data_IF_227583380290
#
_entry.id   IF_227583380290
#
_cell.length_a   1.000
_cell.length_b   1.000
_cell.length_c   1.000
_cell.angle_alpha   90.00
_cell.angle_beta   90.00
_cell.angle_gamma   90.00
#
_symmetry.space_group_name_H-M   'P 1'
#
loop_
_entity.id
_entity.type
_entity.pdbx_description
1 polymer ?
#
# COMPACT_ATOMS: atom_id res chain seq x y z
N UNK A 1 -9.26 0.58 2.09
CA UNK A 1 -8.80 1.00 1.10
C UNK A 1 -7.18 1.28 1.28
N UNK A 2 -6.84 2.21 1.67
CA UNK A 2 -5.66 2.27 1.56
C UNK A 2 -4.11 1.62 1.58
N UNK A 3 -4.41 0.98 2.53
CA UNK A 3 -3.10 0.03 2.68
C UNK A 3 -3.30 -1.13 2.00
N UNK A 4 -4.56 -1.67 1.03
CA UNK A 4 -4.39 -2.31 -0.06
C UNK A 4 -3.55 -1.95 -1.14
N UNK A 5 -3.82 -0.45 -1.69
CA UNK A 5 -3.42 0.26 -2.67
C UNK A 5 -1.78 0.11 -2.46
N UNK A 6 -0.88 0.11 -1.03
CA UNK A 6 0.41 0.20 -1.08
C UNK A 6 0.76 -1.04 -1.63
N UNK A 7 0.05 -2.26 -1.12
CA UNK A 7 0.43 -3.65 -1.85
C UNK A 7 0.21 -3.54 -3.85
N UNK A 8 -0.78 -3.18 -4.34
CA UNK A 8 -1.33 -2.93 -5.95
C UNK A 8 -0.17 -2.13 -6.05
N UNK A 9 0.71 -1.25 -5.38
CA UNK A 9 1.47 -0.07 -5.73
C UNK A 9 2.83 -0.89 -6.10
N UNK A 10 3.05 -1.83 -5.39
CA UNK A 10 4.11 -2.71 -5.23
C UNK A 10 4.25 -3.86 -6.34
N UNK A 11 2.84 -4.34 -6.56
CA UNK A 11 3.00 -5.25 -7.44
C UNK A 11 2.80 -4.10 -8.96
N UNK A 12 2.84 -2.97 -9.42
CA UNK A 12 3.04 -2.21 -10.39
C UNK A 12 4.58 -1.92 -10.55
N UNK A 13 5.11 -1.69 -9.27
CA UNK A 13 6.56 -1.30 -9.12
C UNK A 13 7.12 -2.34 -9.88
N UNK A 14 7.13 -4.00 -9.60
CA UNK A 14 7.43 -4.84 -10.74
C UNK A 14 7.60 -4.84 -12.17
N UNK A 15 6.08 -4.87 -12.14
CA UNK A 15 6.08 -4.74 -13.84
C UNK A 15 6.66 -3.61 -14.80
N UNK A 16 6.50 -2.44 -13.86
CA UNK A 16 7.15 -1.55 -14.41
C UNK A 16 8.90 -1.55 -14.39
N UNK A 17 9.59 -1.82 -13.54
CA UNK A 17 10.78 -2.03 -13.34
C UNK A 17 11.53 -3.12 -14.77
N UNK A 18 10.66 -4.09 -14.26
CA UNK A 18 10.63 -5.18 -15.15
C UNK A 18 10.99 -4.75 -16.69
N UNK A 19 9.79 -4.30 -17.48
CA UNK A 19 9.83 -3.58 -18.72
C UNK A 19 10.81 -2.80 -19.03
N UNK A 20 10.96 -1.63 -17.90
CA UNK A 20 12.29 -0.80 -18.46
C UNK A 20 13.56 -1.47 -18.67
N UNK A 21 13.80 -2.30 -17.79
CA UNK A 21 15.06 -3.32 -17.80
C UNK A 21 15.24 -3.89 -18.96
N UNK A 22 13.88 -4.34 -19.61
CA UNK A 22 13.92 -5.40 -20.54
C UNK A 22 14.47 -4.51 -21.59
N UNK A 23 13.88 -3.58 -21.86
CA UNK A 23 13.68 -2.22 -22.70
C UNK A 23 15.67 -1.72 -22.96
N UNK A 24 16.37 -2.26 -22.03
CA UNK A 24 17.95 -2.32 -22.11
C UNK A 24 18.00 -0.21 -21.22
N UNK A 25 17.07 -0.08 -20.64
CA UNK A 25 17.39 1.44 -19.78
C UNK A 25 18.47 0.89 -18.70
N UNK A 26 19.17 1.96 -18.55
CA UNK A 26 20.86 1.90 -17.60
C UNK A 26 19.79 2.06 -15.84
N UNK A 27 20.16 1.33 -15.26
CA UNK A 27 20.11 1.07 -14.07
C UNK A 27 19.89 2.97 -13.31
N UNK A 28 21.06 3.92 -13.33
CA UNK A 28 21.15 5.48 -13.38
C UNK A 28 20.08 6.15 -13.71
N UNK A 29 19.55 5.54 -15.49
CA UNK A 29 18.05 6.23 -15.66
C UNK A 29 16.70 6.08 -15.06
N UNK A 30 16.80 4.98 -14.46
CA UNK A 30 15.63 4.40 -14.03
C UNK A 30 15.55 4.88 -12.08
N UNK A 31 17.01 5.15 -11.65
CA UNK A 31 16.81 5.37 -10.36
C UNK A 31 16.68 6.57 -9.95
N UNK A 32 16.56 7.90 -11.36
CA UNK A 32 16.64 9.01 -12.03
C UNK A 32 15.49 9.31 -11.37
N UNK A 33 14.21 8.46 -12.15
CA UNK A 33 13.09 8.27 -12.44
C UNK A 33 12.26 7.83 -11.15
N UNK A 34 12.83 7.32 -10.44
CA UNK A 34 12.09 6.39 -9.19
C UNK A 34 12.19 7.90 -8.28
N UNK A 35 13.45 8.49 -8.21
CA UNK A 35 13.57 9.80 -7.21
C UNK A 35 13.16 10.80 -7.38
N UNK A 36 12.97 11.29 -8.76
CA UNK A 36 11.98 12.17 -9.79
C UNK A 36 10.63 11.74 -9.02
N UNK A 37 9.88 10.78 -9.31
CA UNK A 37 8.48 9.89 -9.27
C UNK A 37 8.21 10.23 -6.95
N UNK A 38 8.86 9.48 -6.64
CA UNK A 38 9.07 9.84 -5.37
C UNK A 38 8.95 11.52 -4.77
N UNK A 39 10.05 12.31 -5.00
CA UNK A 39 10.18 13.70 -4.75
C UNK A 39 8.87 14.39 -4.97
N UNK A 40 8.33 13.99 -6.45
CA UNK A 40 7.26 14.56 -6.88
C UNK A 40 5.44 14.00 -5.84
N UNK A 41 5.56 13.30 -5.34
CA UNK A 41 4.56 12.47 -4.69
C UNK A 41 4.96 12.99 -3.30
N UNK A 42 5.76 12.73 -2.59
CA UNK A 42 6.40 13.67 -1.27
C UNK A 42 5.60 15.10 -1.47
N UNK A 43 6.08 16.24 -2.48
CA UNK A 43 5.94 17.40 -2.49
C UNK A 43 4.10 17.40 -2.59
N UNK A 44 3.71 16.63 -3.55
CA UNK A 44 2.16 17.16 -3.93
C UNK A 44 1.18 16.83 -2.41
N UNK A 45 2.11 15.41 -1.56
CA UNK A 45 1.53 15.17 -0.51
C UNK A 45 1.18 16.50 0.79
N UNK A 46 2.63 16.93 0.96
CA UNK A 46 3.20 18.00 1.55
C UNK A 46 1.93 19.48 1.41
N UNK A 47 1.52 19.77 -0.12
CA UNK A 47 0.67 20.58 -0.61
C UNK A 47 -0.88 20.34 0.06
N UNK A 48 -0.98 18.86 -0.06
CA UNK A 48 -2.67 18.73 -0.06
C UNK A 48 -2.87 18.19 1.64
N UNK A 49 -2.08 18.02 2.42
CA UNK A 49 -1.85 17.94 3.59
C UNK A 49 -2.03 19.62 4.95
N UNK A 50 -1.51 20.46 3.45
CA UNK A 50 -1.33 21.68 4.59
C UNK A 50 -2.28 22.69 3.54
N UNK A 51 -3.56 22.49 4.04
CA UNK A 51 -5.01 23.29 3.24
C UNK A 51 -4.74 24.58 3.76
N UNK A 52 -3.87 25.48 4.15
CA UNK A 52 -3.18 27.12 4.31
C UNK A 52 -2.92 27.83 3.19
N UNK A 53 -3.36 26.85 2.05
CA UNK A 53 -2.91 27.64 0.76
C UNK A 53 -4.22 28.82 0.29
N UNK A 54 -4.94 29.22 0.71
CA UNK A 54 -5.75 30.17 0.96
C UNK A 54 -6.12 30.79 1.88
N UNK A 55 -5.49 30.95 3.34
CA UNK A 55 -5.34 31.34 4.74
C UNK A 55 -4.15 32.06 5.08
N UNK A 56 -3.28 32.27 4.46
CA UNK A 56 -2.08 33.48 4.60
C UNK A 56 -0.76 32.27 4.71
N UNK A 57 -0.07 32.80 4.95
CA UNK A 57 1.56 32.78 4.75
C UNK A 57 1.83 30.89 5.75
N UNK A 58 2.34 30.32 5.31
CA UNK A 58 2.64 29.02 5.69
C UNK A 58 2.97 28.94 7.52
N UNK A 59 2.82 28.81 8.56
CA UNK A 59 3.02 29.21 9.61
C UNK A 59 3.80 27.70 9.84
N UNK A 60 5.87 27.64 10.22
CA UNK A 60 6.54 26.56 10.34
C UNK A 60 5.73 26.14 11.84
N UNK A 61 4.76 26.51 12.39
CA UNK A 61 4.13 26.05 13.54
C UNK A 61 2.73 24.81 13.16
N UNK A 62 2.37 24.92 12.40
CA UNK A 62 1.02 23.99 11.84
C UNK A 62 1.56 23.46 10.97
N UNK A 63 2.99 23.07 10.42
CA UNK A 63 3.02 22.29 9.22
C UNK A 63 3.32 20.86 9.56
N UNK A 64 1.87 20.09 9.04
CA UNK A 64 1.77 18.73 9.32
C UNK A 64 2.57 17.79 8.14
N UNK A 65 4.07 17.56 8.51
CA UNK A 65 4.82 16.86 7.34
C UNK A 65 4.28 15.06 7.01
N UNK A 66 3.96 14.23 7.79
CA UNK A 66 3.53 12.74 8.44
C UNK A 66 2.06 13.66 7.51
N UNK A 67 1.64 12.67 6.53
CA UNK A 67 0.94 11.89 5.47
C UNK A 67 1.01 10.72 4.66
N UNK A 68 -0.19 11.06 3.96
CA UNK A 68 -0.64 9.55 3.36
C UNK A 68 0.07 9.23 2.22
N UNK A 69 0.36 10.48 1.04
CA UNK A 69 1.12 10.52 0.24
C UNK A 69 2.73 11.22 0.69
N UNK A 70 3.13 11.11 1.67
CA UNK A 70 4.65 11.22 1.54
C UNK A 70 4.87 9.72 1.82
N UNK A 71 4.37 9.22 2.92
CA UNK A 71 4.26 7.73 3.05
C UNK A 71 4.22 7.27 1.87
N UNK A 72 3.66 6.73 1.04
CA UNK A 72 3.62 6.33 -0.36
C UNK A 72 4.68 6.68 -1.16
N UNK A 73 5.18 7.80 -0.88
CA UNK A 73 6.33 8.28 -2.14
C UNK A 73 7.88 7.47 -1.30
N UNK A 74 7.57 7.65 0.06
CA UNK A 74 8.93 6.85 0.68
C UNK A 74 8.46 5.22 0.25
N UNK A 75 7.71 4.86 0.36
CA UNK A 75 7.44 3.37 0.92
C UNK A 75 7.85 2.52 -0.92
N UNK A 76 7.04 3.62 -1.79
CA UNK A 76 7.74 3.38 -3.26
C UNK A 76 9.46 3.45 -3.62
N UNK A 77 9.75 4.52 -3.17
CA UNK A 77 11.24 4.89 -3.02
C UNK A 77 11.86 3.68 -2.60
N UNK A 78 11.93 2.62 -1.08
CA UNK A 78 12.42 2.06 -0.79
C UNK A 78 12.41 0.71 -1.63
N UNK A 79 11.18 0.34 -1.73
CA UNK A 79 10.63 -0.81 -2.40
C UNK A 79 11.48 -0.85 -3.73
N UNK A 80 11.65 0.17 -4.25
CA UNK A 80 11.65 0.25 -6.03
C UNK A 80 13.25 0.55 -6.20
N UNK A 81 14.31 0.96 -5.18
CA UNK A 81 15.16 1.36 -5.34
C UNK A 81 15.88 -0.35 -4.18
N UNK A 82 15.54 -0.94 -3.46
CA UNK A 82 15.62 -2.31 -3.64
C UNK A 82 15.63 -3.38 -4.45
N UNK A 83 14.60 -3.21 -5.26
CA UNK A 83 14.42 -3.99 -6.35
C UNK A 83 15.41 -3.78 -7.43
N UNK A 84 15.82 -2.69 -7.89
CA UNK A 84 16.95 -1.89 -8.88
C UNK A 84 17.82 -2.20 -8.62
N UNK A 85 18.50 -2.51 -7.07
CA UNK A 85 19.49 -2.70 -6.42
C UNK A 85 19.92 -4.18 -7.14
N UNK A 86 19.10 -5.14 -6.55
CA UNK A 86 19.27 -6.70 -6.26
C UNK A 86 18.25 -7.13 -8.03
N UNK A 87 18.03 -6.71 -8.24
CA UNK A 87 17.54 -7.06 -9.68
C UNK A 87 18.85 -7.20 -10.69
N UNK A 88 19.44 -8.67 -10.96
CA UNK A 88 20.39 -8.92 -11.76
C UNK A 88 20.04 -8.89 -13.47
N UNK A 89 20.52 -7.73 -13.91
CA UNK A 89 20.35 -7.90 -15.39
C UNK A 89 20.53 -8.81 -16.15
N UNK A 90 19.55 -9.64 -16.42
CA UNK A 90 20.30 -10.77 -17.51
C UNK A 90 19.46 -12.39 -16.73
N UNK A 91 18.89 -11.80 -15.88
CA UNK A 91 17.89 -13.09 -15.22
C UNK A 91 16.80 -13.13 -16.36
N UNK A 92 17.27 -13.61 -17.63
CA UNK A 92 16.92 -14.48 -18.64
C UNK A 92 16.59 -15.64 -18.09
N UNK A 93 15.17 -16.59 -18.30
CA UNK A 93 14.77 -17.50 -17.78
C UNK A 93 16.17 -18.63 -18.18
N UNK A 94 16.46 -18.88 -17.77
CA UNK A 94 17.83 -19.91 -17.45
C UNK A 94 16.91 -20.67 -16.05
N UNK A 95 17.12 -22.65 -16.47
CA UNK A 95 16.82 -23.38 -15.86
C UNK A 95 18.22 -23.25 -14.76
N UNK A 96 18.03 -22.94 -13.56
CA UNK A 96 18.34 -23.01 -12.03
C UNK A 96 18.13 -23.82 -11.78
N UNK A 97 18.09 -25.10 -12.27
CA UNK A 97 17.96 -26.51 -11.68
C UNK A 97 18.13 -25.94 -9.88
N UNK A 98 16.91 -25.54 -9.01
CA UNK A 98 16.84 -25.44 -7.78
C UNK A 98 15.91 -26.70 -7.51
N UNK A 99 16.82 -27.06 -6.26
CA UNK A 99 16.14 -28.49 -5.64
C UNK A 99 14.67 -28.40 -5.09
N UNK A 100 14.11 -27.16 -5.27
CA UNK A 100 12.42 -26.99 -4.75
C UNK A 100 11.84 -26.07 -5.55
N UNK A 101 11.20 -26.96 -6.67
CA UNK A 101 10.82 -25.76 -7.55
C UNK A 101 8.99 -24.54 -7.00
N UNK A 102 8.84 -25.29 -5.76
CA UNK A 102 7.86 -24.30 -5.00
C UNK A 102 8.79 -23.22 -4.57
N UNK A 103 10.04 -22.95 -4.21
CA UNK A 103 10.67 -21.78 -3.86
C UNK A 103 11.59 -20.74 -4.64
N UNK A 104 11.97 -21.10 -6.50
CA UNK A 104 12.06 -20.52 -7.18
C UNK A 104 12.06 -19.47 -7.46
N UNK A 105 10.60 -18.90 -6.88
CA UNK A 105 10.55 -17.33 -6.44
C UNK A 105 11.17 -16.49 -5.82
N UNK A 106 11.38 -17.47 -4.48
CA UNK A 106 11.75 -16.91 -3.45
C UNK A 106 13.52 -16.45 -3.23
N UNK A 107 13.60 -17.57 -3.95
CA UNK A 107 15.53 -17.97 -3.45
C UNK A 107 16.60 -17.27 -4.22
N UNK A 108 16.30 -16.81 -5.71
CA UNK A 108 16.73 -15.64 -6.14
C UNK A 108 16.95 -14.38 -5.11
N UNK A 109 15.62 -14.14 -4.82
CA UNK A 109 15.61 -12.55 -4.00
C UNK A 109 15.91 -12.90 -2.80
N UNK A 110 16.42 -14.10 -2.04
CA UNK A 110 16.90 -13.69 -0.55
C UNK A 110 17.02 -12.86 0.20
N UNK A 111 18.23 -12.09 -0.35
CA UNK A 111 19.19 -10.71 0.24
C UNK A 111 17.51 -9.88 0.52
N UNK A 112 16.47 -9.24 -0.18
CA UNK A 112 15.48 -8.75 -0.60
C UNK A 112 14.61 -9.27 0.85
N UNK A 113 14.55 -10.44 1.27
CA UNK A 113 13.91 -11.39 2.17
C UNK A 113 14.67 -10.88 3.93
N UNK A 114 16.34 -11.06 3.76
CA UNK A 114 16.45 -10.86 4.77
C UNK A 114 16.74 -9.17 5.49
N UNK A 115 16.64 -8.27 4.22
CA UNK A 115 16.48 -6.65 4.50
C UNK A 115 15.05 -6.71 5.31
N UNK A 116 13.93 -7.05 4.97
CA UNK A 116 12.90 -6.75 5.17
C UNK A 116 11.88 -7.27 6.14
N UNK A 117 13.01 -8.97 6.72
CA UNK A 117 12.71 -9.17 8.20
C UNK A 117 13.95 -8.69 9.18
N UNK A 118 14.71 -7.82 8.52
CA UNK A 118 15.77 -7.17 9.78
C UNK A 118 15.05 -5.74 10.01
N UNK A 119 14.32 -5.38 8.90
CA UNK A 119 13.18 -4.18 9.00
C UNK A 119 11.78 -4.70 9.96
N UNK A 120 11.43 -5.88 10.17
CA UNK A 120 10.30 -6.17 10.64
C UNK A 120 10.95 -6.63 12.11
N UNK A 121 11.93 -6.62 12.39
CA UNK A 121 13.23 -6.76 13.55
C UNK A 121 12.96 -5.35 14.28
N UNK A 122 13.27 -4.82 13.70
CA UNK A 122 13.63 -3.47 13.73
C UNK A 122 12.11 -2.73 14.74
N UNK A 123 11.35 -3.07 13.62
CA UNK A 123 9.98 -2.74 14.08
C UNK A 123 9.29 -3.28 15.43
N UNK A 124 9.26 -4.93 15.36
CA UNK A 124 8.97 -5.37 16.73
C UNK A 124 10.37 -4.74 17.97
N UNK A 125 10.86 -4.61 17.67
CA UNK A 125 12.33 -3.89 18.78
C UNK A 125 11.68 -2.69 19.46
N UNK A 126 11.40 -1.50 18.59
CA UNK A 126 10.84 -0.57 18.84
C UNK A 126 9.37 -1.10 19.28
N UNK A 127 8.90 -1.60 19.10
CA UNK A 127 7.62 -1.66 19.35
C UNK A 127 7.22 -2.82 20.53
N UNK A 128 8.52 -3.18 21.02
CA UNK A 128 8.69 -4.16 22.54
C UNK A 128 9.53 -3.45 23.21
N UNK A 129 10.30 -2.42 23.27
CA UNK A 129 11.67 -2.59 23.62
C UNK A 129 11.25 -0.97 24.19
N UNK A 130 11.00 -0.04 23.63
CA UNK A 130 10.72 1.26 23.58
C UNK A 130 9.66 1.72 24.78
N UNK A 131 10.19 2.21 25.96
CA UNK A 131 9.54 2.75 27.05
C UNK A 131 8.71 4.14 26.63
N UNK A 132 7.27 4.00 26.81
CA UNK A 132 6.57 5.33 26.78
C UNK A 132 7.00 6.40 28.04
N UNK A 133 7.20 7.41 27.57
CA UNK A 133 7.20 8.98 28.39
C UNK A 133 5.58 8.71 29.68
N UNK A 134 5.92 8.35 30.41
CA UNK A 134 4.27 8.17 31.54
C UNK A 134 4.17 7.16 32.03
N UNK A 135 4.76 5.71 31.52
CA UNK A 135 4.45 4.63 32.55
C UNK A 135 5.92 4.31 32.76
N UNK A 136 6.52 3.94 33.95
CA UNK A 136 7.89 3.08 34.02
C UNK A 136 7.84 1.37 33.63
N UNK A 137 6.86 0.74 33.49
CA UNK A 137 6.76 -0.55 33.44
C UNK A 137 6.16 -0.93 32.19
N UNK A 138 5.64 0.01 31.40
CA UNK A 138 4.26 -0.41 30.05
C UNK A 138 5.62 0.06 28.72
N UNK A 139 5.61 -1.25 28.10
CA UNK A 139 6.30 -1.14 26.54
C UNK A 139 4.86 -0.54 25.94
N UNK A 140 4.96 -0.02 24.55
CA UNK A 140 4.68 0.32 23.81
C UNK A 140 3.11 -1.08 23.32
N UNK A 141 3.51 -2.41 23.69
CA UNK A 141 2.32 -2.62 23.79
C UNK A 141 1.04 -2.40 24.59
N UNK A 142 0.93 -1.20 25.38
CA UNK A 142 0.04 -0.54 25.86
C UNK A 142 -0.87 -0.39 24.82
N UNK A 143 0.25 0.94 23.60
CA UNK A 143 -0.93 1.25 22.52
C UNK A 143 -1.57 0.42 21.99
N UNK A 144 -1.59 -0.83 22.21
CA UNK A 144 -2.09 -2.01 21.75
C UNK A 144 -3.60 -2.25 22.12
N UNK A 145 -3.50 -2.10 23.28
CA UNK A 145 -4.56 -2.14 24.33
C UNK A 145 -5.15 -0.81 24.88
N UNK A 146 -5.10 0.28 24.74
CA UNK A 146 -5.09 1.51 25.05
C UNK A 146 -6.51 2.21 24.00
N UNK A 147 -7.75 1.76 24.25
CA UNK A 147 -8.97 2.87 23.88
C UNK A 147 -9.02 3.71 24.57
N UNK A 148 -7.78 3.82 25.53
CA UNK A 148 -8.15 5.04 26.88
C UNK A 148 -6.92 5.92 26.12
N UNK A 149 -5.70 5.25 25.97
CA UNK A 149 -4.33 6.45 25.88
C UNK A 149 -5.27 7.58 24.39
N UNK A 150 -5.60 7.45 23.81
CA UNK A 150 -6.10 8.64 22.64
C UNK A 150 -7.14 9.42 22.64
N UNK A 151 -7.27 10.02 24.67
CA UNK A 151 -7.91 10.86 24.71
C UNK A 151 -6.35 12.02 25.66
N UNK A 152 -5.47 11.16 25.20
CA UNK A 152 -4.80 12.67 25.81
C UNK A 152 -4.26 13.38 24.54
N UNK A 153 -4.01 14.67 25.20
CA UNK A 153 -3.69 16.10 24.05
C UNK A 153 -2.87 16.19 23.13
N UNK A 154 -1.81 15.03 22.80
CA UNK A 154 -0.65 14.71 22.54
C UNK A 154 -1.05 13.83 20.97
N UNK A 155 -1.41 14.08 19.94
CA UNK A 155 -1.37 13.43 18.49
C UNK A 155 -0.21 12.46 18.58
N UNK A 156 -0.59 10.95 18.53
CA UNK A 156 0.37 10.50 18.35
C UNK A 156 -0.13 10.14 16.52
N UNK A 157 0.97 10.91 15.33
CA UNK A 157 0.28 10.83 14.25
C UNK A 157 0.17 9.53 13.75
N UNK A 158 -0.89 8.82 13.32
CA UNK A 158 -0.96 7.61 12.28
C UNK A 158 -0.08 7.72 11.36
N UNK A 159 0.43 8.80 11.01
CA UNK A 159 1.56 8.37 9.48
C UNK A 159 2.98 8.91 9.93
N UNK A 160 3.30 8.47 11.11
CA UNK A 160 4.98 8.17 11.84
C UNK A 160 5.48 7.09 11.10
N UNK A 161 6.98 7.27 11.41
CA UNK A 161 7.96 6.13 10.97
C UNK A 161 7.11 4.97 10.97
N UNK A 162 6.78 4.32 12.37
CA UNK A 162 6.65 2.71 12.52
C UNK A 162 5.59 2.58 11.65
N UNK A 163 4.62 2.95 11.09
CA UNK A 163 3.90 2.51 10.52
C UNK A 163 4.28 2.60 8.79
N UNK A 164 5.29 3.12 8.38
CA UNK A 164 6.18 3.89 7.23
C UNK A 164 6.92 1.69 6.96
N UNK A 165 7.19 1.65 8.49
CA UNK A 165 8.30 0.26 8.04
C UNK A 165 7.33 -0.65 7.38
N UNK A 166 6.41 -1.09 8.11
CA UNK A 166 4.97 -1.89 7.91
C UNK A 166 4.28 -1.63 6.45
N UNK A 167 4.29 -0.31 6.21
CA UNK A 167 4.30 0.24 4.95
C UNK A 167 4.90 -0.62 3.54
N UNK A 168 6.34 -0.53 3.85
CA UNK A 168 7.27 -1.04 3.24
C UNK A 168 7.14 -2.31 2.94
N UNK A 169 6.86 -3.29 4.28
CA UNK A 169 7.10 -4.57 3.99
C UNK A 169 5.57 -5.18 3.38
N UNK A 170 4.75 -4.12 3.24
CA UNK A 170 3.14 -4.35 2.40
C UNK A 170 3.10 -4.26 1.14
N UNK A 171 4.24 -3.02 0.48
CA UNK A 171 4.38 -2.87 -0.74
C UNK A 171 5.49 -4.01 -1.02
N UNK A 172 6.26 -4.57 -0.17
CA UNK A 172 7.62 -5.94 -0.71
C UNK A 172 6.43 -7.21 -1.15
N UNK A 173 5.38 -7.28 0.06
CA UNK A 173 4.11 -8.78 -0.20
C UNK A 173 3.78 -8.17 -1.98
N UNK A 174 2.95 -6.86 -2.01
CA UNK A 174 3.13 -6.84 -3.83
C UNK A 174 3.79 -6.85 -4.75
N UNK A 175 4.72 -6.71 -4.25
CA UNK A 175 6.28 -6.40 -5.71
C UNK A 175 6.09 -8.15 -5.36
N UNK A 176 6.19 -9.10 -4.78
CA UNK A 176 6.29 -10.40 -4.91
C UNK A 176 4.94 -11.04 -5.68
N UNK A 177 3.76 -10.29 -5.37
CA UNK A 177 2.63 -10.95 -6.30
C UNK A 177 2.82 -10.30 -7.74
N UNK A 178 3.46 -9.23 -8.20
CA UNK A 178 4.17 -9.15 -9.38
C UNK A 178 5.30 -10.03 -10.22
N UNK A 179 6.05 -10.13 -8.72
CA UNK A 179 7.05 -11.45 -9.92
C UNK A 179 6.18 -12.67 -9.86
N UNK A 180 5.58 -13.05 -9.27
CA UNK A 180 4.60 -14.27 -9.86
C UNK A 180 3.89 -14.37 -10.90
N UNK A 181 3.32 -13.26 -11.13
CA UNK A 181 2.04 -12.62 -12.91
C UNK A 181 3.63 -13.02 -13.13
N UNK A 182 4.67 -12.14 -13.19
CA UNK A 182 5.42 -12.04 -14.59
C UNK A 182 6.18 -13.56 -14.95
N UNK A 183 6.66 -14.11 -13.90
CA UNK A 183 7.40 -14.98 -14.13
C UNK A 183 6.83 -16.37 -14.83
N UNK A 184 5.70 -16.49 -14.09
CA UNK A 184 4.72 -17.56 -14.51
C UNK A 184 3.39 -17.17 -15.25
N UNK A 185 3.71 -15.85 -16.00
CA UNK A 185 2.70 -15.25 -17.24
C UNK A 185 1.79 -16.65 -18.17
N UNK A 186 3.10 -17.57 -18.73
CA UNK A 186 2.22 -18.62 -19.29
C UNK A 186 1.61 -19.46 -18.88
N UNK A 187 1.66 -19.82 -17.41
CA UNK A 187 1.23 -20.72 -16.63
C UNK A 187 0.23 -20.48 -15.50
N UNK A 188 -1.13 -20.11 -15.83
CA UNK A 188 -1.97 -19.32 -15.00
C UNK A 188 -2.52 -20.12 -13.80
N UNK A 189 -2.33 -21.42 -14.14
CA UNK A 189 -2.73 -22.58 -12.92
C UNK A 189 -1.49 -22.49 -12.02
N UNK A 190 -0.41 -22.27 -11.81
CA UNK A 190 0.71 -21.89 -11.12
C UNK A 190 0.82 -20.37 -10.43
N UNK A 191 0.32 -19.06 -11.20
CA UNK A 191 0.12 -17.92 -10.85
C UNK A 191 -1.20 -18.29 -9.33
N UNK A 192 -1.84 -18.94 -9.92
CA UNK A 192 -3.50 -18.86 -8.58
C UNK A 192 -2.78 -19.89 -7.34
N UNK A 193 -2.24 -21.38 -7.36
CA UNK A 193 -1.34 -21.80 -6.39
C UNK A 193 -0.66 -21.00 -5.92
N UNK A 194 0.02 -20.49 -6.30
CA UNK A 194 1.07 -19.47 -5.27
C UNK A 194 0.24 -18.14 -4.64
N UNK A 195 -0.52 -17.87 -5.38
CA UNK A 195 -1.24 -17.19 -4.48
C UNK A 195 -2.21 -17.26 -3.43
N UNK A 196 -2.75 -18.10 -4.13
CA UNK A 196 -3.39 -18.61 -2.52
C UNK A 196 -3.20 -19.80 -1.13
N UNK A 197 -1.49 -19.90 -1.93
CA UNK A 197 -0.48 -20.70 -0.90
C UNK A 197 -0.06 -18.92 -0.25
N UNK A 198 0.06 -17.98 -1.11
CA UNK A 198 0.59 -16.76 0.11
C UNK A 198 -0.66 -16.54 0.90
N UNK A 199 -1.97 -16.70 0.45
CA UNK A 199 -2.79 -16.30 1.50
C UNK A 199 -2.63 -16.57 2.43
N UNK A 200 -2.79 -17.64 2.45
CA UNK A 200 -2.69 -19.04 3.35
C UNK A 200 -2.09 -18.94 4.48
N UNK A 201 -0.08 -18.90 3.94
CA UNK A 201 0.90 -18.01 4.88
C UNK A 201 0.37 -16.87 5.82
N UNK A 202 0.21 -16.16 5.00
CA UNK A 202 -0.17 -14.55 5.43
C UNK A 202 -1.37 -14.64 6.54
N UNK A 203 -2.20 -15.63 6.24
CA UNK A 203 -3.58 -16.22 7.08
C UNK A 203 -2.99 -16.78 8.32
N UNK A 204 -2.59 -17.65 8.07
CA UNK A 204 -1.92 -18.28 9.35
C UNK A 204 -0.99 -17.48 10.55
N UNK A 205 0.19 -16.73 9.75
CA UNK A 205 1.16 -15.64 10.47
C UNK A 205 -0.25 -14.88 11.27
N UNK A 206 -1.32 -13.92 10.50
CA UNK A 206 -2.02 -13.27 11.10
C UNK A 206 -2.56 -14.22 12.05
N UNK A 207 -3.46 -14.90 12.00
CA UNK A 207 -3.92 -15.98 12.69
C UNK A 207 -3.59 -16.55 14.45
N UNK A 208 -2.31 -16.58 14.47
CA UNK A 208 -1.08 -16.77 15.31
C UNK A 208 -0.87 -15.59 15.84
N UNK A 209 -0.56 -14.79 15.32
CA UNK A 209 -0.40 -13.45 15.68
C UNK A 209 -1.51 -12.80 16.72
N UNK A 210 -2.98 -13.17 15.99
CA UNK A 210 -4.05 -12.73 16.85
C UNK A 210 -4.60 -13.30 18.03
N UNK A 211 -4.01 -14.65 17.75
CA UNK A 211 -4.62 -16.01 18.80
C UNK A 211 -6.18 -16.23 18.00
N UNK A 212 -6.52 -15.62 16.76
CA UNK A 212 -8.04 -15.73 16.15
C UNK A 212 -9.18 -14.73 16.87
N UNK A 213 -8.48 -14.09 17.82
CA UNK A 213 -9.40 -13.17 18.54
C UNK A 213 -8.81 -11.50 18.12
N UNK A 214 -9.93 -10.82 17.80
CA UNK A 214 -9.40 -9.40 17.55
C UNK A 214 -8.86 -8.34 18.71
N UNK A 215 -8.54 -8.90 20.08
CA UNK A 215 -8.46 -8.27 21.29
C UNK A 215 -6.80 -8.64 21.89
N UNK A 216 -7.66 -10.26 21.90
CA UNK A 216 -6.48 -11.05 23.09
C UNK A 216 -5.05 -11.27 22.42
N UNK A 217 -4.85 -11.08 20.89
CA UNK A 217 -3.68 -11.58 20.33
C UNK A 217 -2.39 -11.08 21.30
N UNK A 218 -1.00 -11.70 20.39
CA UNK A 218 0.74 -11.01 20.78
C UNK A 218 0.26 -9.92 20.00
N UNK A 219 -0.27 -9.64 19.20
CA UNK A 219 -0.53 -8.23 18.13
C UNK A 219 -1.62 -8.06 17.72
N UNK A 220 -2.15 -7.75 18.72
CA UNK A 220 -3.85 -7.20 17.52
C UNK A 220 -3.95 -6.34 16.74
N UNK A 221 -4.83 -6.36 15.50
CA UNK A 221 -5.31 -5.64 14.46
C UNK A 221 -5.27 -4.15 14.33
N UNK A 222 -4.04 -3.51 14.43
CA UNK A 222 -4.36 -2.40 14.69
C UNK A 222 -3.72 -1.29 13.70
N UNK A 223 -5.27 -0.64 12.66
CA UNK A 223 -4.92 0.25 11.45
C UNK A 223 -4.27 0.99 11.94
N UNK A 224 -4.23 1.96 12.99
CA UNK A 224 -3.39 3.06 13.21
C UNK A 224 -2.01 3.09 13.15
N UNK A 225 -1.32 2.09 13.92
CA UNK A 225 0.01 1.51 14.09
C UNK A 225 0.41 0.52 12.66
N UNK A 226 -0.33 0.32 11.82
CA UNK A 226 -0.03 -0.58 10.79
C UNK A 226 0.66 -1.45 11.50
N UNK A 227 0.11 -2.25 12.44
CA UNK A 227 0.58 -3.46 13.16
C UNK A 227 1.22 -5.06 12.04
N UNK A 228 2.16 -5.47 12.13
CA UNK A 228 2.14 -6.30 11.62
C UNK A 228 1.01 -7.53 11.71
N UNK A 229 0.38 -7.78 12.58
CA UNK A 229 -0.80 -8.59 12.13
C UNK A 229 -2.21 -8.03 11.85
N UNK A 230 -2.12 -6.38 11.12
CA UNK A 230 -2.59 -5.91 10.45
C UNK A 230 -2.74 -5.84 9.08
N UNK A 231 -1.28 -6.13 8.65
CA UNK A 231 -0.40 -6.11 7.43
C UNK A 231 -0.36 -7.16 6.84
N UNK A 232 -0.17 -8.34 7.44
CA UNK A 232 -0.28 -9.89 7.10
C UNK A 232 -1.78 -10.60 7.18
N UNK A 233 -2.69 -9.69 7.70
CA UNK A 233 -4.59 -9.72 7.32
C UNK A 233 -5.21 -9.35 6.26
N UNK A 234 -4.41 -7.90 5.64
CA UNK A 234 -4.56 -7.80 4.72
C UNK A 234 -3.74 -8.25 3.89
N UNK A 235 -3.01 -8.80 3.74
CA UNK A 235 -1.66 -9.02 2.45
C UNK A 235 -2.78 -10.87 1.91
N UNK A 236 -3.20 -11.24 3.21
CA UNK A 236 -3.70 -12.44 2.78
C UNK A 236 -5.10 -12.16 2.07
N UNK A 237 -5.90 -11.06 2.64
CA UNK A 237 -7.13 -10.85 1.47
C UNK A 237 -6.76 -10.61 0.48
N UNK A 238 -5.47 -9.32 0.10
CA UNK A 238 -5.01 -8.72 -1.09
C UNK A 238 -5.02 -9.90 -2.48
N UNK A 239 -4.23 -10.88 -1.59
CA UNK A 239 -3.60 -12.29 -2.06
C UNK A 239 -5.50 -12.62 -2.70
N UNK A 240 -6.32 -13.14 -2.18
CA UNK A 240 -7.32 -13.62 -2.38
C UNK A 240 -8.28 -12.98 -3.30
N UNK A 241 -8.33 -11.59 -3.13
CA UNK A 241 -8.97 -11.14 -4.23
C UNK A 241 -8.30 -10.69 -5.28
N UNK A 242 -6.84 -10.43 -5.17
CA UNK A 242 -6.10 -10.54 -6.65
C UNK A 242 -6.57 -12.21 -7.60
N UNK A 243 -5.81 -12.85 -6.85
CA UNK A 243 -6.64 -14.44 -7.18
C UNK A 243 -8.26 -14.78 -7.51
N UNK A 244 -8.92 -13.81 -7.08
CA UNK A 244 -10.53 -13.99 -7.81
C UNK A 244 -10.63 -13.47 -9.20
N UNK A 245 -9.73 -11.85 -8.83
CA UNK A 245 -9.84 -10.85 -10.03
C UNK A 245 -9.19 -11.30 -11.58
N UNK A 246 -7.52 -11.74 -10.81
CA UNK A 246 -7.15 -12.69 -12.42
C UNK A 246 -7.77 -14.06 -12.98
N UNK A 247 -8.50 -14.87 -12.00
CA UNK A 247 -9.43 -15.53 -12.29
C UNK A 247 -10.28 -15.10 -13.51
N UNK A 248 -10.99 -14.42 -12.98
CA UNK A 248 -12.12 -13.57 -13.44
C UNK A 248 -11.84 -12.68 -14.81
N UNK A 249 -11.13 -12.53 -15.00
CA UNK A 249 -10.47 -11.09 -15.64
C UNK A 249 -9.64 -12.05 -16.91
N UNK A 250 -8.47 -12.79 -16.96
CA UNK A 250 -7.33 -13.16 -17.23
C UNK A 250 -7.89 -14.67 -17.82
N UNK A 251 -7.94 -15.40 -16.45
CA UNK A 251 -8.48 -16.89 -17.29
C UNK A 251 -9.82 -17.26 -17.92
N UNK A 252 -10.90 -16.27 -17.06
CA UNK A 252 -12.28 -17.01 -17.85
C UNK A 252 -12.73 -15.84 -18.74
N UNK A 253 -11.90 -14.27 -18.49
CA UNK A 253 -12.48 -13.25 -19.70
C UNK A 253 -13.89 -13.12 -19.29
N UNK A 254 -14.09 -13.07 -18.48
CA UNK A 254 -16.36 -12.47 -18.07
C UNK A 254 -16.11 -11.12 -18.03
N UNK A 255 -14.83 -10.82 -17.51
CA UNK A 255 -15.26 -9.76 -17.38
C UNK A 255 -13.85 -8.60 -17.78
N UNK A 256 -13.75 -7.41 -17.75
CA UNK A 256 -13.01 -6.59 -19.15
C UNK A 256 -12.17 -5.57 -17.80
N UNK A 257 -12.79 -5.83 -16.42
CA UNK A 257 -11.97 -4.73 -15.00
C UNK A 257 -13.20 -3.19 -15.45
N UNK A 258 -13.71 -2.87 -16.32
CA UNK A 258 -14.50 -2.06 -16.34
C UNK A 258 -16.11 -1.99 -15.15
N UNK A 259 -15.86 -0.77 -14.44
CA UNK A 259 -15.71 0.25 -14.47
C UNK A 259 -14.17 0.80 -14.10
N UNK A 260 -13.91 -0.40 -13.11
CA UNK A 260 -12.81 0.15 -12.18
C UNK A 260 -11.41 0.47 -12.47
N UNK A 261 -11.11 -0.22 -14.11
CA UNK A 261 -10.15 0.30 -14.93
C UNK A 261 -9.67 2.30 -14.77
N UNK A 262 -10.73 2.43 -15.19
CA UNK A 262 -11.01 3.91 -15.34
C UNK A 262 -10.40 5.18 -14.34
N UNK A 263 -10.62 4.95 -13.26
CA UNK A 263 -10.37 5.16 -11.98
C UNK A 263 -8.91 4.98 -11.64
N UNK A 264 -8.47 3.68 -12.01
CA UNK A 264 -7.29 2.80 -11.47
C UNK A 264 -6.08 3.63 -12.41
N UNK A 265 -6.58 4.20 -13.57
CA UNK A 265 -5.07 5.14 -14.93
C UNK A 265 -5.47 6.18 -14.44
N UNK A 266 -6.15 6.27 -13.19
CA UNK A 266 -5.63 8.38 -12.60
C UNK A 266 -5.47 7.94 -11.24
N UNK A 267 -5.19 7.09 -10.41
CA UNK A 267 -5.85 7.14 -9.16
C UNK A 267 -5.51 8.18 -8.27
N UNK A 268 -4.20 8.75 -8.92
CA UNK A 268 -3.60 9.53 -8.21
C UNK A 268 -4.37 11.05 -7.62
N UNK A 269 -4.77 11.34 -9.31
CA UNK A 269 -5.33 12.23 -9.69
C UNK A 269 -7.27 12.49 -8.79
N UNK A 270 -7.67 11.21 -9.01
CA UNK A 270 -8.75 10.64 -8.13
C UNK A 270 -8.47 11.27 -6.72
N UNK A 271 -7.84 11.03 -5.79
CA UNK A 271 -7.23 10.69 -4.94
C UNK A 271 -7.23 12.44 -4.37
N UNK A 272 -6.46 12.84 -5.42
CA UNK A 272 -6.14 14.68 -4.81
C UNK A 272 -7.27 15.44 -4.63
N UNK A 273 -8.32 14.67 -6.06
CA UNK A 273 -9.40 15.82 -6.25
C UNK A 273 -10.38 15.31 -5.44
N UNK A 274 -10.52 13.88 -4.74
CA UNK A 274 -11.08 13.89 -3.65
C UNK A 274 -10.68 14.61 -2.63
N UNK A 275 -9.87 14.57 -2.41
CA UNK A 275 -9.26 15.73 -0.92
C UNK A 275 -9.33 17.10 -1.16
N UNK A 276 -9.13 17.87 -2.38
CA UNK A 276 -9.37 19.15 -3.02
C UNK A 276 -11.15 19.68 -2.66
N UNK A 277 -11.72 18.45 -3.05
CA UNK A 277 -13.01 18.42 -3.57
C UNK A 277 -14.39 18.21 -2.19
N UNK A 278 -13.61 18.08 -0.93
CA UNK A 278 -14.07 16.96 -0.40
C UNK A 278 -15.29 17.67 0.77
N UNK A 279 -15.04 19.21 0.88
CA UNK A 279 -15.96 19.96 1.71
C UNK A 279 -17.31 20.83 0.33
N UNK A 280 -17.13 20.28 -0.79
CA UNK A 280 -17.54 20.74 -1.95
C UNK A 280 -18.46 20.06 -2.92
N UNK A 281 -20.21 21.22 -2.64
CA UNK A 281 -20.81 20.51 -3.95
C UNK A 281 -20.48 19.60 -4.91
N UNK A 282 -20.75 18.46 -5.48
CA UNK A 282 -21.41 17.55 -5.09
C UNK A 282 -21.17 16.70 -4.28
N UNK A 283 -19.94 16.52 -3.80
CA UNK A 283 -19.21 15.73 -3.20
C UNK A 283 -19.57 15.55 -2.11
N UNK A 284 -19.82 16.70 -1.28
CA UNK A 284 -20.31 16.38 0.10
C UNK A 284 -21.28 17.87 -0.20
N UNK A 285 -22.57 17.71 0.81
CA UNK A 285 -23.43 18.53 1.18
C UNK A 285 -23.96 18.53 2.65
N UNK A 286 -24.71 19.98 3.45
CA UNK A 286 -24.92 19.73 4.34
C UNK A 286 -26.13 18.57 4.50
N UNK A 287 -25.63 17.65 5.54
CA UNK A 287 -26.95 16.55 6.14
C UNK A 287 -28.20 17.36 6.85
N UNK A 288 -29.31 16.72 6.30
CA UNK A 288 -30.27 17.13 7.35
C UNK A 288 -30.31 16.45 8.85
N UNK A 289 -29.81 15.22 8.80
CA UNK A 289 -29.63 14.29 10.18
C UNK A 289 -28.38 13.44 9.96
N UNK A 290 -27.44 14.06 10.55
CA UNK A 290 -26.09 13.26 10.37
C UNK A 290 -26.10 12.34 11.12
N UNK A 291 -26.75 11.75 11.87
CA UNK A 291 -26.99 10.14 12.08
C UNK A 291 -27.46 9.02 11.36
N UNK A 292 -28.20 9.71 10.16
CA UNK A 292 -29.14 8.60 8.89
C UNK A 292 -27.78 8.36 8.05
N UNK A 293 -28.21 7.28 8.04
CA UNK A 293 -27.22 5.67 7.32
C UNK A 293 -27.55 6.25 5.90
N UNK A 294 -28.57 6.41 5.75
CA UNK A 294 -29.42 6.08 4.73
C UNK A 294 -29.09 7.41 3.59
N UNK A 295 -28.84 9.09 4.41
CA UNK A 295 -27.63 10.02 3.90
C UNK A 295 -26.90 10.01 3.80
N UNK A 296 -25.82 9.20 4.68
CA UNK A 296 -24.38 9.12 4.38
C UNK A 296 -23.97 8.02 3.20
N UNK A 297 -24.90 7.60 3.60
CA UNK A 297 -25.20 6.21 1.90
C UNK A 297 -24.61 7.27 0.72
N UNK A 298 -26.05 7.54 0.68
CA UNK A 298 -26.33 8.52 -0.90
C UNK A 298 -25.18 9.60 -1.19
N UNK A 299 -24.60 10.25 -0.51
CA UNK A 299 -23.53 11.08 -0.35
C UNK A 299 -22.56 10.47 -0.54
N UNK A 300 -21.96 8.91 -0.18
CA UNK A 300 -20.80 8.11 -0.47
C UNK A 300 -21.01 7.22 -2.22
N UNK A 301 -22.46 7.44 -2.33
CA UNK A 301 -22.84 6.93 -3.32
C UNK A 301 -22.41 7.57 -4.68
N UNK A 302 -23.19 9.26 -4.61
CA UNK A 302 -22.67 9.91 -5.41
C UNK A 302 -21.59 10.46 -5.65
N UNK A 303 -20.98 11.01 -4.25
CA UNK A 303 -19.62 11.01 -4.44
C UNK A 303 -18.67 10.00 -5.24
N UNK A 304 -18.86 8.74 -4.88
CA UNK A 304 -18.17 7.72 -5.91
C UNK A 304 -18.54 7.72 -7.28
N UNK A 305 -19.68 7.60 -7.53
CA UNK A 305 -20.21 7.33 -9.11
C UNK A 305 -19.62 8.69 -9.62
N UNK A 306 -19.57 9.84 -9.32
CA UNK A 306 -19.27 11.11 -9.71
C UNK A 306 -17.42 11.29 -10.04
N UNK A 307 -16.86 10.31 -9.42
CA UNK A 307 -15.42 10.49 -9.67
C UNK A 307 -15.42 8.82 -10.85
N UNK A 308 -15.98 8.19 -10.60
CA UNK A 308 -15.82 7.14 -11.56
C UNK A 308 -16.49 7.94 -13.08
N UNK A 309 -17.95 8.78 -13.25
CA UNK A 309 -17.68 9.10 -14.36
C UNK A 309 -16.55 10.63 -15.03
N UNK A 310 -15.74 11.52 -13.67
CA UNK A 310 -14.93 12.09 -14.41
C UNK A 310 -13.62 11.12 -14.57
N UNK A 311 -13.50 10.26 -14.11
CA UNK A 311 -12.37 8.98 -14.69
C UNK A 311 -12.51 8.66 -16.05
N UNK A 312 -13.97 8.12 -16.25
CA UNK A 312 -14.31 7.60 -17.51
C UNK A 312 -14.30 9.00 -18.20
N UNK A 313 -14.52 9.84 -18.40
CA UNK A 313 -14.12 11.31 -19.38
C UNK A 313 -12.82 11.97 -19.50
N UNK A 314 -11.92 11.25 -18.20
CA UNK A 314 -10.69 11.65 -18.50
C UNK A 314 -10.18 10.51 -19.42
N UNK A 315 -10.39 9.07 -19.22
CA UNK A 315 -9.75 8.32 -20.03
C UNK A 315 -10.68 8.59 -21.72
N UNK A 316 -11.83 9.19 -21.98
CA UNK A 316 -12.13 9.23 -23.43
C UNK A 316 -11.61 10.06 -23.83
N UNK A 317 -11.14 11.55 -22.74
CA UNK A 317 -9.96 12.43 -23.17
C UNK A 317 -8.45 12.11 -23.92
N UNK A 318 -7.96 10.53 -23.12
CA UNK A 318 -6.49 10.28 -23.06
C UNK A 318 -5.71 10.97 -22.52
N UNK A 319 -6.63 11.78 -21.24
CA UNK A 319 -5.42 12.72 -20.44
C UNK A 319 -5.21 11.77 -19.06
N UNK A 320 -3.94 10.91 -19.07
CA UNK A 320 -3.43 10.30 -17.89
C UNK A 320 -2.18 10.94 -17.22
N UNK A 321 -2.88 11.84 -16.12
CA UNK A 321 -1.78 12.52 -15.26
C UNK A 321 -0.78 10.90 -15.04
N UNK A 322 0.16 10.83 -15.29
CA UNK A 322 1.27 9.98 -14.79
C UNK A 322 2.33 11.02 -14.19
N UNK A 323 2.36 10.27 -12.76
CA UNK A 323 3.85 10.91 -12.09
C UNK A 323 4.96 10.26 -11.76
#
# INVERSE_FOLDING_TARGET
>A
LFSRFVFIMGTSVWLSLSSMLRWGSSKWKILGKILWRSFLLILLGIIVVNPNYCLGPLSWDNLRIPGVLQRLGFTYLVVAALELLFTRPGAETGTLETPCPALQDILPFWPQWVFMLILEAIWLCLTFLLPVPGCPRCPVTTLFLSKVIYQTTMPYDPEGILGTINSIFMAFLGLQAGKILLFYKDQPKQILIRFIAWSTVMGIISAILTKCSKEEGFIPINKNLWSVSYVTTLSCFAFVLLSLIYYLVDVKRLWSGAPFFYPGMNSILVYIGHKVFENYFPFKWKMQDSQSHAEHLTQNLTATTLWVVISYVLYRKRIFWKI
#
